data_IF_842108726291
#
_entry.id   IF_842108726291
#
_cell.length_a   1.000
_cell.length_b   1.000
_cell.length_c   1.000
_cell.angle_alpha   90.00
_cell.angle_beta   90.00
_cell.angle_gamma   90.00
#
_symmetry.space_group_name_H-M   'P 1'
#
loop_
_entity.id
_entity.type
_entity.pdbx_description
1 polymer ?
#
# COMPACT_ATOMS: atom_id res chain seq x y z
N UNK A 1 12.60 4.89 15.37
CA UNK A 1 11.47 5.71 16.16
C UNK A 1 10.15 5.37 16.18
N UNK A 2 9.80 5.09 16.95
CA UNK A 2 8.46 4.58 16.84
C UNK A 2 7.23 5.34 17.37
N UNK A 3 6.13 5.89 17.11
CA UNK A 3 4.88 6.56 16.83
C UNK A 3 3.56 6.29 17.06
N UNK A 4 3.12 5.99 18.33
CA UNK A 4 1.43 5.38 18.55
C UNK A 4 0.70 6.57 18.20
N UNK A 5 -0.44 5.49 17.41
CA UNK A 5 -1.10 6.60 17.02
C UNK A 5 -2.79 5.36 17.33
N UNK A 6 -3.91 6.13 17.29
CA UNK A 6 -5.29 5.13 17.71
C UNK A 6 -5.87 5.65 16.69
N UNK A 7 -6.55 6.99 15.79
CA UNK A 7 -7.02 6.79 14.96
C UNK A 7 -6.37 7.43 13.34
N UNK A 8 -7.21 7.11 12.57
CA UNK A 8 -6.70 7.87 11.18
C UNK A 8 -6.11 9.15 11.15
N UNK A 9 -6.50 10.10 11.68
CA UNK A 9 -6.19 11.47 12.11
C UNK A 9 -5.16 11.90 12.49
N UNK A 10 -4.80 11.04 13.91
CA UNK A 10 -3.40 11.16 14.12
C UNK A 10 -2.28 10.25 13.55
N UNK A 11 -3.13 8.93 12.72
CA UNK A 11 -1.86 8.51 12.00
C UNK A 11 -1.90 9.62 10.54
N UNK A 12 -2.50 10.03 10.00
CA UNK A 12 -2.58 11.13 8.90
C UNK A 12 -1.07 12.29 9.12
N UNK A 13 -1.63 13.32 10.93
CA UNK A 13 -0.65 13.90 11.22
C UNK A 13 0.84 13.36 11.62
N UNK A 14 1.29 12.24 11.92
CA UNK A 14 2.20 11.57 12.32
C UNK A 14 2.78 11.23 10.79
N UNK A 15 1.95 10.71 9.73
CA UNK A 15 2.76 10.25 8.67
C UNK A 15 3.53 11.90 8.09
N UNK A 16 2.67 12.60 7.87
CA UNK A 16 2.89 14.18 7.26
C UNK A 16 4.15 14.52 8.42
N UNK A 17 4.15 14.50 9.57
CA UNK A 17 4.81 15.09 10.26
C UNK A 17 6.33 14.42 9.76
N UNK A 18 6.47 13.22 9.47
CA UNK A 18 7.73 12.28 9.06
C UNK A 18 8.05 12.70 7.56
N UNK A 19 7.66 13.28 6.75
CA UNK A 19 7.91 13.45 5.72
C UNK A 19 9.19 14.70 5.74
N UNK A 20 10.09 14.92 4.28
CA UNK A 20 9.83 13.93 4.22
C UNK A 20 10.96 12.67 3.94
N UNK A 21 10.35 11.67 3.30
CA UNK A 21 11.13 10.24 3.27
C UNK A 21 11.42 9.42 2.08
N UNK A 22 12.43 8.88 1.97
CA UNK A 22 12.66 7.80 0.74
C UNK A 22 11.52 6.95 -0.25
N UNK A 23 10.73 6.13 1.50
CA UNK A 23 9.87 5.55 0.98
C UNK A 23 8.92 5.41 2.14
N UNK A 24 7.28 5.05 1.34
CA UNK A 24 6.30 5.22 2.62
C UNK A 24 5.49 3.74 2.11
N UNK A 25 5.83 2.63 3.62
CA UNK A 25 4.95 1.60 3.60
C UNK A 25 3.50 1.55 4.24
N UNK A 26 2.34 1.73 3.53
CA UNK A 26 1.01 1.60 3.80
C UNK A 26 0.63 0.28 3.81
N UNK A 27 0.88 -0.26 5.24
CA UNK A 27 0.38 -1.64 5.33
C UNK A 27 -0.81 -1.63 7.12
N UNK A 28 -1.24 -0.36 7.83
CA UNK A 28 -1.98 -0.22 8.17
C UNK A 28 -3.23 -0.81 7.87
N UNK A 29 -4.51 -1.26 8.40
CA UNK A 29 -5.12 -1.30 7.71
C UNK A 29 -6.69 0.05 8.97
N UNK A 30 -5.96 1.20 7.61
CA UNK A 30 -6.92 2.77 8.68
C UNK A 30 -8.50 2.01 7.85
N UNK A 31 -9.20 2.44 9.05
CA UNK A 31 -10.54 2.58 8.79
C UNK A 31 -11.02 3.30 7.63
N UNK A 32 -11.93 3.31 6.75
CA UNK A 32 -12.72 4.16 5.78
C UNK A 32 -13.45 5.66 6.61
N UNK A 33 -14.38 5.15 7.56
CA UNK A 33 -15.07 5.79 8.74
C UNK A 33 -14.79 6.01 9.81
N UNK A 34 -15.18 7.34 10.46
CA UNK A 34 -15.57 7.15 12.07
C UNK A 34 -16.54 7.78 12.61
N UNK A 35 -16.90 8.16 13.83
CA UNK A 35 -17.86 8.75 14.10
C UNK A 35 -17.65 10.28 13.64
N UNK A 36 -18.58 10.87 13.25
CA UNK A 36 -18.80 12.42 12.69
C UNK A 36 -18.71 12.91 14.18
N UNK A 37 -19.46 12.35 15.47
CA UNK A 37 -19.18 13.37 16.49
C UNK A 37 -19.01 12.64 17.28
N UNK A 38 -17.96 11.84 17.89
CA UNK A 38 -17.89 11.23 18.91
C UNK A 38 -18.28 11.90 20.12
N UNK A 39 -18.82 11.04 21.23
CA UNK A 39 -19.03 11.42 22.55
C UNK A 39 -18.38 11.31 23.38
N UNK A 40 -17.74 12.56 24.46
CA UNK A 40 -17.01 12.04 25.32
C UNK A 40 -17.13 11.44 26.54
N UNK A 41 -18.55 10.95 26.75
CA UNK A 41 -18.89 10.27 27.92
C UNK A 41 -19.27 9.05 27.01
N UNK A 42 -19.35 7.97 27.77
CA UNK A 42 -20.62 6.76 27.58
C UNK A 42 -21.55 6.83 27.57
N UNK A 43 -22.21 6.84 26.25
CA UNK A 43 -23.57 7.03 25.59
C UNK A 43 -24.32 6.01 26.82
N UNK A 44 -25.90 6.45 27.58
CA UNK A 44 -26.48 5.97 27.81
C UNK A 44 -27.54 5.52 27.34
N UNK A 45 -28.50 3.96 27.76
CA UNK A 45 -29.27 3.43 26.86
C UNK A 45 -30.88 4.02 27.43
N UNK A 46 -31.15 5.29 27.19
CA UNK A 46 -31.91 6.26 28.01
C UNK A 46 -33.06 5.61 27.64
N UNK A 47 -33.96 4.81 27.54
CA UNK A 47 -35.18 3.88 27.14
C UNK A 47 -34.95 4.11 25.51
N UNK A 48 -33.48 4.15 24.74
CA UNK A 48 -33.76 4.12 22.97
C UNK A 48 -33.55 2.55 22.47
N UNK A 49 -34.51 2.11 22.29
CA UNK A 49 -34.18 1.30 21.14
C UNK A 49 -33.39 0.51 19.95
N UNK A 50 -32.98 2.16 19.44
CA UNK A 50 -31.61 1.95 18.54
C UNK A 50 -30.81 2.88 18.91
N UNK A 51 -29.42 2.36 18.75
CA UNK A 51 -28.23 3.50 18.76
C UNK A 51 -28.42 4.10 17.32
N UNK A 52 -27.69 5.38 16.76
CA UNK A 52 -27.83 5.68 15.72
C UNK A 52 -26.37 6.57 16.08
N UNK A 53 -25.39 6.15 14.56
CA UNK A 53 -23.85 7.16 14.68
C UNK A 53 -24.05 7.48 13.05
N UNK A 54 -23.65 8.47 13.29
CA UNK A 54 -23.60 9.11 12.27
C UNK A 54 -21.77 9.07 12.34
N UNK A 55 -22.24 9.22 10.66
CA UNK A 55 -20.44 8.33 10.01
C UNK A 55 -19.99 9.32 9.65
N UNK A 56 -18.50 10.03 9.30
CA UNK A 56 -17.53 10.48 8.14
C UNK A 56 -16.90 9.82 7.65
N UNK A 57 -16.34 10.20 6.25
CA UNK A 57 -14.67 9.57 5.86
C UNK A 57 -14.13 10.23 6.37
N UNK A 58 -12.79 9.26 7.03
CA UNK A 58 -11.48 9.38 7.06
C UNK A 58 -10.30 9.97 5.71
N UNK A 59 -9.73 10.66 6.09
CA UNK A 59 -8.60 11.21 5.67
C UNK A 59 -8.46 9.80 5.03
N UNK A 60 -7.82 9.81 3.46
CA UNK A 60 -7.13 9.10 2.72
C UNK A 60 -5.76 9.43 2.80
N UNK A 61 -4.84 8.24 3.76
CA UNK A 61 -3.40 8.57 4.13
C UNK A 61 -2.51 8.05 2.69
N UNK A 62 -2.91 6.81 1.90
CA UNK A 62 -2.03 6.49 1.28
C UNK A 62 -2.01 7.89 -0.14
N UNK A 63 -3.81 8.69 -0.52
CA UNK A 63 -3.46 9.29 -1.67
C UNK A 63 -2.72 10.19 -0.77
N UNK A 64 -2.91 10.61 0.60
CA UNK A 64 -2.24 12.39 0.94
C UNK A 64 -0.66 12.26 0.47
N UNK A 65 -0.04 11.03 0.92
CA UNK A 65 1.51 10.82 0.73
C UNK A 65 1.69 10.89 -0.85
N UNK A 66 1.45 9.91 -1.53
CA UNK A 66 0.89 10.34 -2.83
C UNK A 66 0.98 11.06 -3.66
N UNK A 67 0.14 12.20 -3.02
CA UNK A 67 -0.26 13.84 -3.49
C UNK A 67 0.84 14.84 -2.85
N UNK A 68 1.79 14.27 -2.26
CA UNK A 68 2.54 15.54 -1.02
C UNK A 68 3.46 16.47 -1.52
N UNK A 69 3.36 16.49 -3.14
CA UNK A 69 4.34 17.53 -3.98
C UNK A 69 5.64 17.09 -3.99
N UNK A 70 6.20 18.26 -3.64
CA UNK A 70 7.62 18.38 -3.32
C UNK A 70 8.63 17.37 -1.91
N UNK A 71 7.38 17.22 -1.07
CA UNK A 71 7.94 15.93 -0.18
C UNK A 71 7.48 14.72 -0.31
N UNK A 72 6.75 14.27 -1.47
CA UNK A 72 6.47 13.02 -1.72
C UNK A 72 7.27 12.13 -1.69
N UNK A 73 7.18 10.88 -0.73
CA UNK A 73 8.25 9.81 -0.96
C UNK A 73 8.79 9.63 -2.47
N UNK A 74 9.85 8.86 -2.59
CA UNK A 74 10.12 8.12 -4.00
C UNK A 74 9.27 7.50 -4.31
N UNK A 75 8.96 6.11 -3.61
CA UNK A 75 8.42 5.07 -3.65
C UNK A 75 7.05 5.23 -2.57
N UNK A 76 5.95 4.99 -3.23
CA UNK A 76 4.92 4.73 -2.08
C UNK A 76 3.98 3.62 -2.29
N UNK A 77 4.15 2.91 -1.12
CA UNK A 77 3.74 1.47 -1.29
C UNK A 77 2.67 1.24 -0.79
N UNK A 78 1.21 0.77 -1.34
CA UNK A 78 0.10 1.03 -0.50
C UNK A 78 -0.49 -1.15 -0.79
N UNK A 79 -1.19 -1.59 0.18
CA UNK A 79 -2.14 -2.58 0.56
C UNK A 79 -3.65 -2.72 0.24
N UNK A 80 -3.47 -4.04 -0.64
CA UNK A 80 -5.44 -4.40 -0.99
C UNK A 80 -5.21 -5.62 -0.33
N UNK A 81 -6.35 -5.37 0.35
CA UNK A 81 -6.94 -6.85 0.54
C UNK A 81 -8.56 -7.09 -0.07
N UNK A 82 -8.19 -7.77 -0.90
CA UNK A 82 -9.57 -8.13 -1.57
C UNK A 82 -10.31 -9.40 -1.76
N UNK A 83 -11.76 -10.01 -2.13
CA UNK A 83 -12.21 -10.90 -1.74
C UNK A 83 -12.23 -11.41 -3.12
N UNK A 84 -12.65 -11.14 -4.36
CA UNK A 84 -13.03 -11.02 -6.00
C UNK A 84 -11.94 -10.23 -6.54
N UNK A 85 -11.71 -10.88 -8.11
CA UNK A 85 -11.03 -9.81 -9.03
C UNK A 85 -9.77 -9.10 -8.62
N UNK A 86 -8.94 -9.89 -7.84
CA UNK A 86 -8.08 -9.09 -6.80
C UNK A 86 -6.88 -8.30 -7.56
N UNK A 87 -6.35 -8.62 -8.67
CA UNK A 87 -5.13 -8.11 -9.73
C UNK A 87 -6.13 -6.90 -10.33
N UNK A 88 -7.73 -6.96 -11.22
CA UNK A 88 -8.27 -5.98 -11.06
C UNK A 88 -8.41 -4.58 -10.40
N UNK A 89 -9.03 -5.11 -8.86
CA UNK A 89 -9.11 -4.10 -8.07
C UNK A 89 -8.15 -3.24 -7.72
N UNK A 90 -6.92 -4.20 -7.40
CA UNK A 90 -5.73 -3.68 -6.71
C UNK A 90 -5.32 -2.83 -7.83
N UNK A 91 -5.69 -3.02 -8.81
CA UNK A 91 -4.63 -1.71 -10.35
C UNK A 91 -5.29 -0.56 -10.39
N UNK A 92 -6.92 -0.43 -10.30
CA UNK A 92 -7.58 0.15 -9.92
C UNK A 92 -7.76 1.09 -8.64
N UNK A 93 -7.14 0.50 -7.89
CA UNK A 93 -6.76 1.02 -5.75
C UNK A 93 -5.52 1.44 -6.61
N UNK A 94 -4.49 1.39 -6.87
CA UNK A 94 -3.07 1.83 -7.38
C UNK A 94 -3.27 3.03 -7.99
N UNK A 95 -4.15 2.90 -9.09
CA UNK A 95 -4.39 4.41 -9.89
C UNK A 95 -5.37 5.28 -9.45
N UNK A 96 -6.36 5.00 -8.64
CA UNK A 96 -7.15 5.90 -7.46
C UNK A 96 -6.51 6.38 -6.89
N UNK A 97 -5.39 5.68 -6.03
CA UNK A 97 -4.52 6.70 -5.29
C UNK A 97 -3.45 6.57 -5.44
N UNK A 98 -2.82 6.72 -6.58
CA UNK A 98 -1.43 7.26 -6.89
C UNK A 98 -0.45 6.98 -6.62
N UNK A 99 -0.32 5.84 -5.71
CA UNK A 99 0.73 5.15 -5.36
C UNK A 99 1.66 4.13 -6.02
N UNK A 100 2.87 4.23 -5.96
CA UNK A 100 3.67 3.56 -6.72
C UNK A 100 3.68 2.28 -7.29
N UNK A 101 3.51 1.51 -5.55
CA UNK A 101 3.13 -0.39 -6.04
C UNK A 101 1.54 -0.25 -5.21
N UNK A 102 1.22 -1.46 -5.81
CA UNK A 102 0.23 -1.94 -4.27
C UNK A 102 0.57 -3.36 -3.95
N UNK A 103 0.27 -4.53 -2.86
CA UNK A 103 0.54 -5.16 -2.96
C UNK A 103 -0.75 -5.88 -2.44
N UNK A 104 -1.14 -6.62 -3.35
CA UNK A 104 -3.18 -7.19 -3.03
C UNK A 104 -2.63 -8.49 -2.79
N UNK A 105 -3.92 -9.10 -2.18
CA UNK A 105 -4.20 -10.39 -1.25
C UNK A 105 -5.64 -10.67 -1.63
N UNK A 106 -5.67 -12.28 -2.17
CA UNK A 106 -7.17 -12.74 -1.73
C UNK A 106 -7.27 -13.13 -0.09
N UNK A 107 -8.30 -12.09 0.30
CA UNK A 107 -8.53 -12.23 2.06
C UNK A 107 -10.24 -13.11 1.74
N UNK A 108 -10.81 -13.92 1.01
CA UNK A 108 -12.15 -14.83 1.02
C UNK A 108 -11.94 -15.77 2.00
N UNK A 109 -12.70 -16.30 2.56
CA UNK A 109 -12.65 -17.56 3.41
C UNK A 109 -12.13 -18.70 2.67
N UNK A 110 -12.73 -18.95 1.30
CA UNK A 110 -11.76 -19.74 0.66
C UNK A 110 -9.84 -19.78 0.31
N UNK A 111 -9.55 -18.36 0.40
CA UNK A 111 -8.11 -18.04 0.01
C UNK A 111 -7.40 -18.44 1.44
N UNK A 112 -8.19 -18.49 2.46
CA UNK A 112 -7.26 -19.18 3.66
C UNK A 112 -6.20 -17.77 4.25
N UNK A 113 -5.95 -16.90 3.81
CA UNK A 113 -5.15 -15.56 3.75
C UNK A 113 -6.16 -14.66 5.38
N UNK A 114 -6.91 -14.71 5.02
CA UNK A 114 -7.73 -14.06 6.63
C UNK A 114 -7.61 -14.78 8.11
N UNK A 115 -6.61 -14.91 8.40
CA UNK A 115 -6.30 -15.07 9.98
C UNK A 115 -4.75 -16.29 9.82
N UNK A 116 -5.13 -16.48 8.37
CA UNK A 116 -3.30 -17.75 8.21
C UNK A 116 -2.09 -17.36 8.53
N UNK A 117 -0.75 -18.30 8.44
CA UNK A 117 0.29 -17.94 8.43
C UNK A 117 0.68 -17.44 7.24
N UNK A 118 0.09 -17.91 6.10
CA UNK A 118 0.43 -17.98 4.83
C UNK A 118 -0.23 -16.78 3.69
N UNK A 119 0.13 -16.31 2.96
CA UNK A 119 -0.14 -15.37 2.18
C UNK A 119 0.30 -15.93 0.60
N UNK A 120 -0.44 -15.83 -0.54
CA UNK A 120 -0.23 -15.87 -1.90
C UNK A 120 -0.80 -14.41 -1.87
N UNK A 121 0.06 -13.24 -2.79
CA UNK A 121 0.19 -11.77 -3.18
C UNK A 121 0.55 -11.21 -4.13
N UNK A 122 0.02 -10.32 -4.80
CA UNK A 122 0.37 -9.61 -6.08
C UNK A 122 1.11 -8.55 -5.84
N UNK A 123 2.29 -8.36 -6.36
CA UNK A 123 2.97 -7.00 -6.21
C UNK A 123 2.33 -6.06 -7.80
N UNK A 124 1.98 -5.27 -7.53
CA UNK A 124 1.46 -4.43 -8.41
C UNK A 124 2.13 -3.33 -8.84
N UNK A 125 2.56 -3.05 -9.85
CA UNK A 125 3.42 -1.41 -10.41
C UNK A 125 2.93 -1.17 -11.42
N UNK A 126 3.36 -0.20 -12.07
CA UNK A 126 3.13 0.35 -13.69
C UNK A 126 3.71 -0.51 -14.82
N UNK A 127 4.61 -1.88 -14.91
CA UNK A 127 5.37 -2.68 -15.51
C UNK A 127 4.30 -3.67 -15.45
N UNK A 128 3.77 -4.44 -14.72
CA UNK A 128 2.78 -5.33 -14.38
C UNK A 128 2.38 -6.02 -13.39
N UNK A 129 2.41 -6.96 -13.15
CA UNK A 129 2.10 -7.86 -11.81
C UNK A 129 3.29 -9.05 -11.53
N UNK A 130 3.61 -9.06 -10.61
CA UNK A 130 4.58 -9.77 -9.65
C UNK A 130 3.56 -10.98 -9.38
N UNK A 131 3.41 -12.08 -9.31
CA UNK A 131 2.33 -12.46 -8.34
C UNK A 131 3.65 -14.05 -7.38
N UNK A 132 3.10 -14.24 -6.17
CA UNK A 132 4.21 -15.17 -5.20
C UNK A 132 3.27 -15.80 -5.40
N UNK A 133 3.67 -16.95 -4.71
CA UNK A 133 3.18 -17.92 -3.97
C UNK A 133 2.34 -17.92 -2.74
N UNK A 134 2.18 -19.16 -2.38
CA UNK A 134 1.66 -19.13 -1.00
C UNK A 134 3.29 -18.84 0.19
N UNK A 135 3.28 -18.11 0.87
CA UNK A 135 4.57 -17.73 1.77
C UNK A 135 3.49 -17.71 2.90
N UNK A 136 4.98 -17.55 4.18
CA UNK A 136 4.70 -17.41 5.32
C UNK A 136 5.04 -15.70 5.15
N UNK A 137 4.25 -14.91 6.49
CA UNK A 137 3.93 -13.43 6.36
C UNK A 137 5.82 -12.49 6.30
N UNK A 138 6.64 -13.25 6.33
CA UNK A 138 8.05 -12.96 6.79
C UNK A 138 8.54 -13.09 5.53
N UNK A 139 7.98 -13.82 4.71
CA UNK A 139 8.72 -14.12 3.24
C UNK A 139 8.47 -13.29 2.36
N UNK A 140 7.25 -12.91 3.10
CA UNK A 140 6.21 -11.98 1.82
C UNK A 140 7.06 -10.43 2.30
N UNK A 141 7.37 -10.06 3.33
CA UNK A 141 8.04 -9.02 3.93
C UNK A 141 9.62 -9.42 3.32
N UNK A 142 10.23 -9.92 3.82
CA UNK A 142 11.63 -10.21 3.05
C UNK A 142 11.24 -9.32 1.28
N UNK A 143 10.94 -10.21 0.66
CA UNK A 143 10.93 -10.08 -0.77
C UNK A 143 10.16 -9.03 -1.01
N UNK A 144 9.52 -7.81 -0.63
CA UNK A 144 8.69 -6.84 -0.30
C UNK A 144 10.28 -5.80 -0.10
N UNK A 145 10.97 -6.01 0.82
CA UNK A 145 11.81 -5.14 1.61
C UNK A 145 12.94 -5.46 0.09
N UNK A 146 13.15 -6.36 -0.61
CA UNK A 146 13.97 -6.42 -1.60
C UNK A 146 14.10 -5.62 -2.35
N UNK A 147 12.73 -6.04 -2.97
CA UNK A 147 12.16 -5.46 -4.30
C UNK A 147 12.25 -3.87 -4.00
N UNK A 148 12.17 -3.21 -2.76
CA UNK A 148 11.86 -1.66 -2.16
C UNK A 148 13.33 -1.61 -2.61
N UNK A 149 14.56 -2.30 -1.50
CA UNK A 149 15.88 -1.72 -1.79
C UNK A 149 16.59 -1.68 -3.35
N UNK A 150 16.23 -2.89 -4.70
CA UNK A 150 16.49 -2.90 -6.14
C UNK A 150 15.88 -1.58 -6.45
N UNK A 151 14.41 -1.42 -6.23
CA UNK A 151 14.20 -0.06 -7.03
C UNK A 151 14.95 0.92 -6.44
N UNK A 152 15.08 1.72 -5.19
CA UNK A 152 16.04 2.47 -4.49
C UNK A 152 17.05 2.40 -5.29
N UNK A 153 17.91 1.34 -5.41
CA UNK A 153 19.49 1.16 -6.10
C UNK A 153 19.38 1.48 -7.90
N UNK A 154 18.15 1.15 -8.57
CA UNK A 154 18.07 1.14 -9.83
C UNK A 154 18.16 2.65 -10.39
N UNK A 155 17.65 3.64 -9.67
CA UNK A 155 17.80 4.56 -10.09
C UNK A 155 19.05 5.48 -9.56
N UNK A 156 20.31 4.83 -9.10
CA UNK A 156 21.30 5.29 -8.95
C UNK A 156 22.60 4.73 -9.69
N UNK A 157 22.43 4.25 -10.66
CA UNK A 157 23.64 3.83 -11.72
C UNK A 157 23.13 4.77 -13.84
N UNK A 158 24.17 5.44 -14.09
CA UNK A 158 23.96 6.12 -15.23
C UNK A 158 24.01 4.70 -16.32
N UNK A 159 22.98 4.56 -16.96
CA UNK A 159 22.96 3.78 -17.71
C UNK A 159 24.32 3.59 -18.60
N UNK A 160 25.37 2.62 -18.81
CA UNK A 160 26.16 2.29 -19.61
C UNK A 160 25.78 1.58 -20.90
N UNK A 161 26.08 2.78 -21.91
CA UNK A 161 25.48 2.64 -23.51
C UNK A 161 26.40 0.91 -23.79
N UNK A 162 25.38 0.28 -24.12
CA UNK A 162 26.02 -0.88 -25.10
C UNK A 162 26.00 -0.33 -26.47
N UNK A 163 27.54 -0.69 -26.62
CA UNK A 163 28.58 -0.44 -27.90
C UNK A 163 27.41 -1.48 -29.06
N UNK A 164 26.84 -1.01 -30.03
CA UNK A 164 26.52 -2.19 -31.36
C UNK A 164 27.97 -2.48 -31.78
N UNK A 165 28.03 -3.52 -31.89
CA UNK A 165 29.00 -4.32 -32.99
C UNK A 165 28.30 -4.98 -34.25
N UNK A 166 28.02 -3.88 -35.51
CA UNK A 166 27.76 -4.18 -36.55
C UNK A 166 28.62 -5.12 -37.15
N UNK A 167 28.18 -6.14 -37.30
CA UNK A 167 29.41 -7.54 -38.18
C UNK A 167 28.58 -7.51 -39.46
N UNK A 168 29.32 -6.90 -40.59
CA UNK A 168 29.37 -6.73 -41.75
C UNK A 168 29.77 -7.77 -42.49
N UNK A 169 29.58 -8.96 -42.88
CA UNK A 169 30.00 -9.94 -43.84
C UNK A 169 29.59 -9.63 -45.27
N UNK A 170 30.28 -9.90 -46.28
CA UNK A 170 29.80 -9.70 -47.70
C UNK A 170 29.65 -11.03 -48.32
N UNK A 171 29.18 -11.36 -49.49
CA UNK A 171 29.14 -12.24 -50.40
C UNK A 171 30.73 -11.93 -50.90
N UNK A 172 31.85 -12.82 -51.47
CA UNK A 172 31.81 -13.76 -52.35
C UNK A 172 32.73 -14.88 -52.21
#
# INVERSE_FOLDING_TARGET
QVVEVETARQMLEAVEAALPVDVAVCAAAVADWRVAAPKAQKMKKEGARALRLDLAANPDILATLAAAGERRPRLVVGFAAETEKVIEHARAKRARKGCDWIVANDVSPTAGAFGGTENAVHLIDENGVESWPRLSKDEVARRLAARIADALAGESAPAAKASGTTGRKADR
#
